data_IF_657472546107
#
_entry.id   IF_657472546107
#
_cell.length_a   1.000
_cell.length_b   1.000
_cell.length_c   1.000
_cell.angle_alpha   90.00
_cell.angle_beta   90.00
_cell.angle_gamma   90.00
#
_symmetry.space_group_name_H-M   'P 1'
#
loop_
_entity.id
_entity.type
_entity.pdbx_description
1 polymer ?
#
# COMPACT_ATOMS: atom_id res chain seq x y z
N UNK A 1 19.66 -1.56 12.59
CA UNK A 1 18.82 -0.97 11.37
C UNK A 1 17.94 -0.83 10.28
N UNK A 2 19.15 -1.32 9.17
CA UNK A 2 18.82 -1.71 8.54
C UNK A 2 17.00 -2.66 7.98
N UNK A 3 17.62 -4.10 9.17
CA UNK A 3 15.93 -4.49 9.08
C UNK A 3 14.94 -4.45 9.59
N UNK A 4 15.06 -3.29 10.31
CA UNK A 4 13.04 -2.26 10.71
C UNK A 4 13.19 -1.58 9.82
N UNK A 5 14.25 -1.07 9.06
CA UNK A 5 13.89 -0.37 7.65
C UNK A 5 13.11 -1.41 6.56
N UNK A 6 13.65 -2.62 6.50
CA UNK A 6 13.16 -3.45 5.72
C UNK A 6 12.29 -4.11 5.99
N UNK A 7 11.48 -3.72 6.93
CA UNK A 7 10.41 -4.78 8.22
C UNK A 7 9.28 -3.60 7.79
N UNK A 8 9.48 -1.97 7.71
CA UNK A 8 8.83 -1.10 7.51
C UNK A 8 8.28 -0.81 6.53
N UNK A 9 9.18 -1.34 5.26
CA UNK A 9 9.31 -1.03 3.97
C UNK A 9 8.27 -2.47 2.98
N UNK A 10 8.24 -3.60 4.08
CA UNK A 10 7.56 -4.67 4.07
C UNK A 10 6.20 -4.55 4.14
N UNK A 11 6.27 -4.13 5.43
CA UNK A 11 4.74 -3.70 5.74
C UNK A 11 3.65 -2.86 5.12
N UNK A 12 4.70 -1.73 4.55
CA UNK A 12 3.78 -0.76 3.86
C UNK A 12 3.37 -1.13 2.29
N UNK A 13 4.03 -1.97 2.00
CA UNK A 13 3.68 -2.81 0.70
C UNK A 13 2.39 -3.72 0.85
N UNK A 14 2.22 -5.09 2.11
CA UNK A 14 1.76 -5.56 2.08
C UNK A 14 0.12 -4.32 2.47
N UNK A 15 0.10 -3.43 3.34
CA UNK A 15 -0.93 -2.53 3.58
C UNK A 15 -1.12 -2.30 2.12
N UNK A 16 -0.59 -1.63 1.47
CA UNK A 16 -1.06 -1.68 -0.40
C UNK A 16 -1.92 -2.54 -1.58
N UNK A 17 -0.91 -3.44 -0.91
CA UNK A 17 -1.42 -4.58 -1.52
C UNK A 17 -3.15 -5.16 -0.99
N UNK A 18 -3.09 -4.96 0.46
CA UNK A 18 -4.89 -5.48 1.15
C UNK A 18 -5.84 -3.73 0.67
N UNK A 19 -4.97 -3.02 0.19
CA UNK A 19 -5.82 -1.88 -0.56
C UNK A 19 -6.29 -1.90 -1.76
N UNK A 20 -5.77 -2.39 -2.59
CA UNK A 20 -5.89 -2.39 -4.12
C UNK A 20 -6.66 -3.88 -3.74
N UNK A 21 -6.25 -4.49 -3.40
CA UNK A 21 -7.44 -6.43 -2.79
C UNK A 21 -8.70 -5.55 -2.44
N UNK A 22 -8.66 -4.69 -1.72
CA UNK A 22 -10.22 -4.22 -1.01
C UNK A 22 -10.83 -3.37 -2.43
N UNK A 23 -10.31 -2.30 -2.49
CA UNK A 23 -10.57 -2.01 -3.99
C UNK A 23 -11.44 -2.72 -5.15
N UNK A 24 -10.36 -3.41 -5.75
CA UNK A 24 -11.14 -4.31 -7.01
C UNK A 24 -11.98 -5.65 -5.83
N UNK A 25 -11.97 -5.68 -4.93
CA UNK A 25 -13.57 -6.58 -4.61
C UNK A 25 -12.51 -8.19 -4.88
N UNK A 26 -11.06 -7.96 -4.84
CA UNK A 26 -10.24 -9.50 -4.86
C UNK A 26 -9.60 -9.66 -3.54
N UNK A 27 -9.45 -11.12 -3.88
CA UNK A 27 -9.16 -12.20 -2.21
C UNK A 27 -7.48 -11.47 -2.47
N UNK A 28 -7.45 -11.77 -1.06
CA UNK A 28 -5.74 -10.79 -0.80
C UNK A 28 -4.52 -12.09 -1.73
N UNK A 29 -5.05 -13.31 -1.35
CA UNK A 29 -3.95 -14.56 -1.83
C UNK A 29 -4.02 -14.49 -3.60
N UNK A 30 -5.14 -13.84 -4.26
CA UNK A 30 -5.26 -13.75 -5.73
C UNK A 30 -4.37 -13.03 -6.20
N UNK A 31 -3.55 -12.18 -6.03
CA UNK A 31 -2.49 -11.41 -6.21
C UNK A 31 -1.34 -12.09 -6.22
N UNK A 32 -0.77 -12.35 -7.12
CA UNK A 32 0.02 -13.32 -7.12
C UNK A 32 1.40 -12.44 -7.16
N UNK A 33 3.09 -13.26 -6.89
CA UNK A 33 4.13 -12.67 -6.37
C UNK A 33 4.46 -11.49 -7.80
N UNK A 34 4.01 -12.11 -9.05
CA UNK A 34 4.34 -11.02 -9.89
C UNK A 34 3.69 -9.49 -9.92
N UNK A 35 2.64 -9.28 -8.79
CA UNK A 35 2.39 -8.13 -8.16
C UNK A 35 2.85 -7.32 -7.27
N UNK A 36 3.51 -7.89 -6.47
CA UNK A 36 4.22 -8.48 -5.70
C UNK A 36 5.71 -7.62 -6.07
N UNK A 37 6.05 -7.94 -6.83
CA UNK A 37 7.38 -7.65 -7.16
C UNK A 37 7.49 -6.68 -7.92
N UNK A 38 6.08 -6.17 -8.95
CA UNK A 38 6.10 -5.02 -9.41
C UNK A 38 5.76 -3.78 -8.55
N UNK A 39 4.99 -4.44 -7.28
CA UNK A 39 5.37 -3.10 -6.27
C UNK A 39 6.55 -3.09 -5.70
N UNK A 40 7.24 -3.89 -5.45
CA UNK A 40 8.91 -3.26 -4.88
C UNK A 40 9.30 -2.36 -5.83
N UNK A 41 9.51 -2.84 -7.34
CA UNK A 41 9.95 -2.04 -8.49
C UNK A 41 9.13 -0.97 -8.43
N UNK A 42 8.10 -0.55 -8.67
CA UNK A 42 7.58 0.87 -8.41
C UNK A 42 7.56 1.53 -7.21
N UNK A 43 7.69 1.11 -6.02
CA UNK A 43 7.95 1.69 -4.94
C UNK A 43 10.07 1.78 -4.23
N UNK A 44 10.70 0.96 -5.41
CA UNK A 44 11.61 1.41 -5.29
C UNK A 44 12.46 2.95 -5.07
N UNK A 45 11.95 3.97 -5.75
CA UNK A 45 12.23 5.19 -5.90
C UNK A 45 11.67 5.94 -4.32
N UNK A 46 10.83 5.36 -4.41
CA UNK A 46 9.52 5.94 -2.89
C UNK A 46 10.77 5.17 -1.59
N UNK A 47 11.02 3.90 -1.68
CA UNK A 47 11.60 3.48 -0.51
C UNK A 47 13.42 3.84 -0.32
N UNK A 48 13.89 4.51 -1.50
CA UNK A 48 15.05 5.01 -1.87
C UNK A 48 15.14 6.71 -0.93
N UNK A 49 13.83 7.53 -1.24
CA UNK A 49 13.64 8.42 -0.10
C UNK A 49 13.50 8.00 1.25
N UNK A 50 12.65 6.90 1.38
CA UNK A 50 12.90 6.77 2.97
C UNK A 50 13.49 6.25 3.52
N UNK A 51 14.70 5.76 2.64
CA UNK A 51 16.14 5.52 3.34
C UNK A 51 16.74 6.67 4.14
N UNK A 52 17.12 7.42 2.54
CA UNK A 52 17.53 8.78 2.69
C UNK A 52 16.97 9.68 4.18
N UNK A 53 15.44 9.60 4.30
CA UNK A 53 14.70 10.17 5.88
C UNK A 53 15.66 9.39 6.84
N UNK A 54 15.65 8.12 6.46
CA UNK A 54 15.85 7.14 7.97
C UNK A 54 17.52 7.68 8.17
N UNK A 55 18.12 7.35 7.13
CA UNK A 55 19.53 8.12 7.69
C UNK A 55 20.21 9.59 8.27
N UNK A 56 18.89 10.19 7.98
CA UNK A 56 19.19 11.77 8.89
C UNK A 56 18.07 11.62 10.08
N UNK A 57 17.24 10.54 9.81
CA UNK A 57 16.65 11.04 10.84
C UNK A 57 16.38 9.18 12.05
N UNK A 58 17.44 8.64 12.19
CA UNK A 58 17.16 7.14 12.46
C UNK A 58 16.15 6.90 13.54
N UNK A 59 15.72 7.51 14.77
CA UNK A 59 14.24 7.45 15.40
C UNK A 59 13.35 7.22 15.02
N UNK A 60 13.21 8.19 13.77
CA UNK A 60 12.06 8.29 13.06
C UNK A 60 11.28 6.74 12.21
N UNK A 61 12.30 5.64 12.47
CA UNK A 61 12.14 4.47 12.40
C UNK A 61 11.43 3.48 13.36
N UNK A 62 11.49 4.23 14.52
CA UNK A 62 11.34 3.01 15.40
C UNK A 62 10.01 3.66 15.68
N UNK A 63 9.98 5.21 15.81
CA UNK A 63 8.90 5.74 15.97
C UNK A 63 7.23 5.56 15.35
N UNK A 64 7.79 5.18 13.77
CA UNK A 64 6.73 4.69 12.94
C UNK A 64 6.28 3.11 13.26
N UNK A 65 7.72 2.40 13.50
CA UNK A 65 7.63 1.32 13.56
C UNK A 65 6.38 0.63 15.04
N UNK A 66 6.71 1.33 16.08
CA UNK A 66 5.98 1.64 17.49
C UNK A 66 4.58 1.83 17.21
N UNK A 67 4.03 2.45 16.33
CA UNK A 67 2.85 3.32 16.33
C UNK A 67 1.95 2.19 15.35
N UNK A 68 2.72 1.85 14.55
CA UNK A 68 2.07 0.35 13.51
C UNK A 68 1.90 -0.46 14.55
N UNK A 69 2.55 -0.97 15.38
CA UNK A 69 2.20 -2.01 16.19
C UNK A 69 1.05 -1.30 16.92
N UNK A 70 0.95 -0.17 17.46
CA UNK A 70 0.24 0.01 18.24
C UNK A 70 -1.27 0.13 17.80
N UNK A 71 -1.28 0.56 16.45
CA UNK A 71 -2.43 0.79 16.12
C UNK A 71 -3.21 -0.98 15.61
N UNK A 72 -2.02 -1.57 15.47
CA UNK A 72 -2.56 -3.18 14.55
C UNK A 72 -3.36 -4.04 15.54
N UNK A 73 -2.48 -3.41 16.58
CA UNK A 73 -2.75 -4.80 18.04
C UNK A 73 -4.05 -4.38 18.81
N UNK A 74 -4.66 -3.76 18.36
CA UNK A 74 -6.21 -3.05 19.08
C UNK A 74 -7.10 -3.39 18.12
N UNK A 75 -8.16 -4.46 18.56
CA UNK A 75 -9.16 -5.27 17.96
C UNK A 75 -10.24 -4.66 18.53
N UNK A 76 -11.50 -4.19 17.04
CA UNK A 76 -12.56 -3.43 17.14
C UNK A 76 -12.95 -3.12 15.97
N UNK A 77 -14.35 -3.11 16.05
CA UNK A 77 -15.13 -2.68 14.28
C UNK A 77 -14.41 -1.43 13.54
N UNK A 78 -13.66 -0.76 14.35
CA UNK A 78 -12.97 0.72 13.95
C UNK A 78 -11.69 0.17 13.56
N UNK A 79 -11.27 -1.23 13.38
CA UNK A 79 -9.77 -1.13 12.99
C UNK A 79 -9.39 -1.11 11.51
N UNK A 80 -9.77 -1.46 10.82
CA UNK A 80 -9.36 -1.12 9.29
C UNK A 80 -9.67 0.55 8.98
N UNK A 81 -10.40 1.26 9.54
CA UNK A 81 -10.41 2.50 9.08
C UNK A 81 -9.18 3.54 10.40
N UNK A 82 -8.96 3.06 11.08
CA UNK A 82 -7.65 3.26 11.79
C UNK A 82 -6.42 3.00 11.25
N UNK A 83 -6.29 1.80 10.95
CA UNK A 83 -5.36 1.54 10.08
C UNK A 83 -4.98 2.28 8.61
N UNK A 84 -5.93 2.51 8.07
CA UNK A 84 -5.95 3.02 7.24
C UNK A 84 -5.85 4.45 6.97
N UNK A 85 -6.34 5.14 8.09
CA UNK A 85 -5.53 6.76 8.33
C UNK A 85 -4.39 6.34 8.55
N UNK A 86 -3.78 5.91 9.77
CA UNK A 86 -2.26 5.74 10.37
C UNK A 86 -1.17 5.60 8.84
N UNK A 87 -1.24 4.58 8.43
CA UNK A 87 -0.59 4.68 6.87
C UNK A 87 -0.70 5.79 6.13
N UNK A 88 -1.88 5.95 6.02
CA UNK A 88 -2.37 7.95 5.19
C UNK A 88 -1.23 8.12 5.93
N UNK A 89 -1.60 8.83 6.87
CA UNK A 89 -0.63 9.81 8.05
C UNK A 89 1.04 9.87 7.79
N UNK A 90 1.17 8.08 7.84
CA UNK A 90 2.91 7.80 7.16
C UNK A 90 3.39 8.38 6.04
N UNK A 91 2.78 7.92 5.13
CA UNK A 91 2.71 8.88 3.39
C UNK A 91 2.84 9.97 3.48
N UNK A 92 1.54 10.68 4.35
CA UNK A 92 1.54 12.27 4.35
C UNK A 92 3.17 13.14 4.95
N UNK A 93 3.30 12.81 6.44
CA UNK A 93 3.92 13.07 6.99
C UNK A 93 5.23 13.02 6.69
N UNK A 94 5.76 12.30 6.96
CA UNK A 94 7.28 11.27 6.51
C UNK A 94 7.81 11.48 5.16
N UNK A 95 6.90 11.49 4.23
CA UNK A 95 6.54 10.75 2.74
C UNK A 95 6.30 11.82 1.60
N UNK A 96 6.02 12.98 1.95
CA UNK A 96 5.53 14.10 1.66
C UNK A 96 4.92 13.71 -0.07
N UNK A 97 3.17 13.97 0.51
CA UNK A 97 2.45 13.45 -0.59
C UNK A 97 2.59 13.50 -2.18
N UNK A 98 3.06 14.14 -2.85
CA UNK A 98 4.06 14.02 -4.84
C UNK A 98 4.20 12.50 -4.64
N UNK A 99 4.77 11.76 -3.66
CA UNK A 99 4.46 10.29 -4.14
C UNK A 99 3.54 9.54 -4.05
N UNK A 100 2.59 9.79 -3.55
CA UNK A 100 1.13 9.81 -3.43
C UNK A 100 0.63 8.86 -4.74
N UNK A 101 0.63 10.44 -5.45
CA UNK A 101 -0.06 10.89 -6.88
C UNK A 101 0.80 9.52 -7.93
N UNK A 102 1.93 9.54 -7.70
CA UNK A 102 2.58 8.82 -8.47
C UNK A 102 2.34 7.51 -8.19
N UNK A 103 2.30 6.78 -6.92
CA UNK A 103 1.55 6.03 -6.82
C UNK A 103 0.52 5.36 -7.20
N UNK A 104 -0.66 5.80 -7.30
CA UNK A 104 -1.72 5.99 -8.03
C UNK A 104 -1.78 5.63 -9.28
N UNK A 105 -1.22 6.52 -9.39
CA UNK A 105 -0.86 6.63 -11.84
C UNK A 105 0.23 5.89 -11.82
N UNK A 106 1.08 5.06 -10.93
CA UNK A 106 2.34 3.72 -11.93
C UNK A 106 1.38 2.52 -11.38
N UNK A 107 -0.03 2.57 -10.43
CA UNK A 107 -1.03 1.20 -9.70
C UNK A 107 -2.08 1.31 -10.80
N UNK A 108 -2.29 2.10 -11.80
CA UNK A 108 -2.74 2.38 -12.55
C UNK A 108 -2.50 2.15 -13.97
N UNK A 109 -1.31 2.53 -14.67
CA UNK A 109 -0.68 2.75 -15.99
C UNK A 109 0.51 1.80 -15.86
N UNK A 110 0.95 0.59 -14.99
CA UNK A 110 1.94 -0.10 -15.05
C UNK A 110 1.28 -1.20 -15.46
N UNK A 111 1.70 -1.96 -16.89
CA UNK A 111 0.98 -3.05 -17.40
C UNK A 111 1.14 -4.29 -16.79
N UNK A 112 1.70 -4.23 -15.74
CA UNK A 112 1.96 -5.76 -15.12
C UNK A 112 1.33 -5.75 -14.01
N UNK A 113 0.87 -4.25 -13.25
CA UNK A 113 0.16 -4.17 -12.47
C UNK A 113 -1.45 -4.71 -12.88
N UNK A 114 -1.60 -3.85 -13.70
CA UNK A 114 -2.95 -3.80 -14.38
C UNK A 114 -3.65 -5.12 -14.56
N UNK A 115 -2.29 -5.95 -15.24
CA UNK A 115 -2.72 -7.33 -15.59
C UNK A 115 -2.73 -8.57 -14.63
N UNK A 116 -2.10 -8.48 -13.80
CA UNK A 116 -2.11 -9.18 -12.14
C UNK A 116 -3.60 -9.20 -11.79
N UNK A 117 -3.74 -7.67 -11.68
CA UNK A 117 -4.87 -7.35 -10.83
C UNK A 117 -5.90 -7.81 -11.60
N UNK A 118 -6.09 -7.59 -13.36
CA UNK A 118 -6.77 -8.32 -14.04
C UNK A 118 -7.43 -9.75 -14.12
N UNK A 119 -5.90 -10.43 -14.17
CA UNK A 119 -6.01 -11.98 -13.78
C UNK A 119 -6.99 -12.10 -12.45
N UNK A 120 -6.54 -11.81 -11.65
CA UNK A 120 -6.57 -11.84 -9.85
C UNK A 120 -8.58 -11.32 -10.11
N UNK A 121 -8.89 -10.92 -10.72
CA UNK A 121 -10.43 -10.34 -11.20
C UNK A 121 -11.34 -11.55 -11.06
N UNK A 122 -12.61 -11.54 -10.17
CA UNK A 122 -13.59 -12.55 -10.88
C UNK A 122 -13.99 -12.64 -12.03
N UNK A 123 -13.99 -13.85 -12.66
CA UNK A 123 -14.54 -13.65 -14.36
C UNK A 123 -15.46 -13.14 -14.42
N UNK A 124 -16.82 -12.75 -13.11
CA UNK A 124 -18.12 -11.92 -13.55
C UNK A 124 -17.31 -10.56 -14.06
N UNK A 125 -16.26 -9.68 -13.00
CA UNK A 125 -15.70 -8.64 -13.36
C UNK A 125 -15.18 -7.77 -14.73
N UNK A 126 -14.68 -8.70 -15.62
CA UNK A 126 -14.11 -9.23 -16.96
C UNK A 126 -15.13 -7.95 -18.36
N UNK A 127 -16.05 -7.58 -17.59
CA UNK A 127 -17.05 -6.35 -18.45
C UNK A 127 -16.68 -5.25 -17.99
N UNK A 128 -15.59 -4.56 -19.53
CA UNK A 128 -15.72 -3.48 -19.67
C UNK A 128 -16.20 -2.24 -18.89
N UNK A 129 -17.48 -2.65 -18.96
CA UNK A 129 -18.71 -2.01 -18.27
C UNK A 129 -18.25 -1.73 -16.53
N UNK A 130 -17.99 -1.97 -16.25
CA UNK A 130 -17.47 -1.96 -14.14
C UNK A 130 -16.66 -1.54 -13.82
N UNK A 131 -15.26 -0.58 -14.74
CA UNK A 131 -14.42 -0.20 -14.39
C UNK A 131 -14.94 1.29 -13.45
N UNK A 132 -15.73 1.06 -12.75
CA UNK A 132 -15.98 2.47 -12.05
C UNK A 132 -16.06 2.21 -10.60
N UNK A 133 -15.38 2.36 -9.67
CA UNK A 133 -15.49 2.32 -7.94
C UNK A 133 -16.81 2.38 -7.20
N UNK A 134 -17.08 1.88 -6.66
CA UNK A 134 -18.51 2.41 -5.44
C UNK A 134 -18.39 4.00 -5.18
N UNK A 135 -19.00 4.27 -5.50
CA UNK A 135 -19.48 6.14 -5.12
C UNK A 135 -19.81 5.56 -3.31
N UNK A 136 -18.61 6.23 -2.41
CA UNK A 136 -18.83 6.20 -1.02
C UNK A 136 -20.18 7.27 -1.12
N UNK A 137 -21.23 6.96 -0.58
CA UNK A 137 -22.19 7.89 -0.61
C UNK A 137 -22.50 8.44 0.76
N UNK A 138 -21.91 9.89 0.59
CA UNK A 138 -22.25 10.95 1.72
C UNK A 138 -22.23 10.50 3.63
#
# INVERSE_FOLDING_TARGET
MQLLVNMLQGRMLEHIKQRVSSYYHIEPEALNEEFSVSLIEVFAEIFGLFRNKFEEMPWLVNEIAKRIVEVESRNGSKTERRINQLYLSIFCKHFEYKNIEKIISTLQTDPRIQNAIFTALPTAAHSPHNFRPAIASN
#
